data_IF_774603395929
#
_entry.id   IF_774603395929
#
_cell.length_a   1.000
_cell.length_b   1.000
_cell.length_c   1.000
_cell.angle_alpha   90.00
_cell.angle_beta   90.00
_cell.angle_gamma   90.00
#
_symmetry.space_group_name_H-M   'P 1'
#
loop_
_entity.id
_entity.type
_entity.pdbx_description
1 polymer ?
#
# COMPACT_ATOMS: atom_id res chain seq x y z
N UNK A 1 -2.18 37.25 4.50
CA UNK A 1 -1.71 37.02 5.64
C UNK A 1 -1.47 34.65 5.22
N UNK A 2 0.03 34.90 4.85
CA UNK A 2 0.72 33.64 4.60
C UNK A 2 0.44 33.11 5.66
N UNK A 3 -0.40 31.85 5.48
CA UNK A 3 -0.06 30.91 6.61
C UNK A 3 1.21 29.88 6.27
N UNK A 4 1.58 29.32 7.27
CA UNK A 4 3.15 28.83 7.19
C UNK A 4 2.26 27.24 6.81
N UNK A 5 3.12 27.07 5.49
CA UNK A 5 2.74 25.49 5.39
C UNK A 5 2.91 24.45 6.44
N UNK A 6 2.21 24.16 7.60
CA UNK A 6 2.61 23.24 8.65
C UNK A 6 2.77 22.38 7.60
N UNK A 7 4.04 21.51 7.70
CA UNK A 7 4.26 19.83 7.12
C UNK A 7 4.15 19.09 8.61
N UNK A 8 2.68 18.45 8.15
CA UNK A 8 2.13 17.50 8.91
C UNK A 8 3.17 16.07 9.75
N UNK A 9 3.78 15.62 8.69
CA UNK A 9 4.98 15.10 9.08
C UNK A 9 6.59 15.17 9.08
N UNK A 10 6.92 16.38 9.03
CA UNK A 10 8.22 17.31 9.71
C UNK A 10 9.23 16.55 10.96
N UNK A 11 10.05 16.19 10.52
CA UNK A 11 10.75 15.43 11.18
C UNK A 11 10.40 13.93 11.82
N UNK A 12 9.92 13.23 10.65
CA UNK A 12 8.92 11.55 10.51
C UNK A 12 9.94 11.23 9.81
N UNK A 13 10.26 9.53 9.83
CA UNK A 13 10.92 9.04 9.45
C UNK A 13 9.35 8.14 8.90
N UNK A 14 9.65 7.93 7.34
CA UNK A 14 8.47 7.32 6.76
C UNK A 14 9.13 5.78 5.72
N UNK A 15 8.63 4.59 6.09
CA UNK A 15 9.29 3.57 5.16
C UNK A 15 8.44 2.82 4.27
N UNK A 16 8.44 2.61 3.28
CA UNK A 16 7.44 2.46 2.02
C UNK A 16 7.64 1.11 1.23
N UNK A 17 6.96 -0.12 1.39
CA UNK A 17 7.57 -1.05 0.51
C UNK A 17 6.86 -1.03 -0.70
N UNK A 18 8.13 -1.54 -1.48
CA UNK A 18 7.02 -1.57 -3.33
C UNK A 18 7.22 0.06 -3.73
N UNK A 19 7.99 0.49 -3.06
CA UNK A 19 7.49 2.20 -3.50
C UNK A 19 8.41 2.55 -4.97
N UNK A 20 9.37 2.01 -5.37
CA UNK A 20 9.59 2.33 -6.66
C UNK A 20 8.67 3.02 -8.11
N UNK A 21 7.08 2.43 -8.30
CA UNK A 21 6.44 2.67 -9.03
C UNK A 21 5.32 2.88 -8.22
N UNK A 22 4.34 3.12 -8.83
CA UNK A 22 2.44 2.97 -8.92
C UNK A 22 2.30 3.57 -7.75
N UNK A 23 1.09 2.79 -6.68
CA UNK A 23 0.60 3.49 -5.82
C UNK A 23 1.79 3.59 -4.65
N UNK A 24 2.95 2.90 -4.61
CA UNK A 24 3.82 3.02 -3.68
C UNK A 24 4.82 4.36 -3.89
N UNK A 25 5.27 4.72 -5.34
CA UNK A 25 5.91 5.78 -5.87
C UNK A 25 5.21 7.22 -5.12
N UNK A 26 3.55 6.69 -5.53
CA UNK A 26 3.00 8.05 -4.87
C UNK A 26 2.63 7.98 -3.16
N UNK A 27 2.85 7.33 -2.70
CA UNK A 27 2.70 7.47 -1.38
C UNK A 27 3.92 8.17 -0.50
N UNK A 28 5.29 7.19 -1.38
CA UNK A 28 6.43 8.12 -0.70
C UNK A 28 6.40 9.05 -1.16
N UNK A 29 6.17 9.81 -2.27
CA UNK A 29 6.22 10.91 -2.61
C UNK A 29 5.40 12.00 -1.99
N UNK A 30 4.22 11.62 -1.94
CA UNK A 30 3.25 12.46 -1.14
C UNK A 30 3.50 12.68 0.60
N UNK A 31 4.23 11.27 1.08
CA UNK A 31 4.51 11.45 2.71
C UNK A 31 5.96 12.48 2.76
N UNK A 32 6.86 12.66 1.63
CA UNK A 32 8.10 13.32 1.88
C UNK A 32 7.29 15.05 1.59
N UNK A 33 6.22 15.48 0.55
CA UNK A 33 5.67 16.47 0.45
C UNK A 33 5.19 16.85 1.97
N UNK A 34 4.72 16.18 2.36
CA UNK A 34 4.19 16.64 3.67
C UNK A 34 4.88 16.44 5.01
N UNK A 35 6.34 16.65 4.83
CA UNK A 35 7.60 16.96 5.44
C UNK A 35 8.15 15.54 6.07
N UNK A 36 8.07 14.16 5.91
CA UNK A 36 8.52 13.22 6.31
C UNK A 36 9.94 12.84 5.26
N UNK A 37 11.02 12.04 5.94
CA UNK A 37 12.52 11.73 5.24
C UNK A 37 11.55 10.30 4.98
N UNK A 38 12.15 9.36 4.15
CA UNK A 38 11.38 8.27 3.33
C UNK A 38 12.48 7.14 2.93
N UNK A 39 12.48 5.95 3.49
CA UNK A 39 12.96 4.46 2.73
C UNK A 39 12.29 4.41 1.93
N UNK A 40 12.78 4.28 0.50
CA UNK A 40 12.35 3.70 -0.80
C UNK A 40 12.49 1.98 -0.85
N UNK A 41 11.90 1.46 -0.67
CA UNK A 41 12.03 -0.23 -0.33
C UNK A 41 11.23 -0.52 -2.10
N UNK A 42 12.43 -1.09 -2.49
CA UNK A 42 12.32 -1.96 -4.12
C UNK A 42 12.87 -3.40 -4.32
N UNK A 43 12.52 -4.31 -5.10
CA UNK A 43 12.99 -5.48 -5.66
C UNK A 43 13.82 -5.41 -6.35
N UNK A 44 13.61 -4.85 -8.05
CA UNK A 44 14.33 -5.34 -9.03
C UNK A 44 14.95 -3.94 -9.23
N UNK A 45 14.00 -2.79 -9.40
CA UNK A 45 14.07 -1.76 -10.45
C UNK A 45 14.80 -0.26 -9.46
N UNK A 46 16.01 -0.59 -9.74
CA UNK A 46 16.83 0.41 -9.17
C UNK A 46 16.89 2.05 -9.56
N UNK A 47 16.61 1.83 -10.99
CA UNK A 47 16.67 2.77 -11.63
C UNK A 47 15.16 3.97 -10.66
N UNK A 48 14.52 3.08 -11.19
CA UNK A 48 12.74 3.85 -10.79
C UNK A 48 13.27 4.00 -9.16
N UNK A 49 13.91 3.65 -8.87
CA UNK A 49 13.70 3.47 -7.34
C UNK A 49 15.18 5.09 -7.19
N UNK A 50 16.09 5.38 -7.87
CA UNK A 50 16.87 6.26 -7.84
C UNK A 50 16.05 7.58 -8.28
N UNK A 51 15.04 7.52 -9.18
CA UNK A 51 14.47 8.41 -9.97
C UNK A 51 13.26 8.65 -8.18
N UNK A 52 12.84 8.26 -7.85
CA UNK A 52 11.79 8.61 -6.43
C UNK A 52 12.79 9.06 -5.62
N UNK A 53 13.95 8.74 -4.77
CA UNK A 53 14.91 9.03 -4.20
C UNK A 53 15.25 10.88 -4.74
N UNK A 54 15.18 11.01 -5.80
CA UNK A 54 16.32 12.16 -6.60
C UNK A 54 14.95 13.02 -6.18
N UNK A 55 14.10 12.75 -6.48
CA UNK A 55 12.41 13.32 -6.56
C UNK A 55 12.09 13.83 -4.49
N UNK A 56 12.57 12.98 -3.81
CA UNK A 56 11.97 13.14 -2.12
C UNK A 56 13.29 14.47 -2.18
N UNK A 57 14.52 14.11 -2.61
CA UNK A 57 15.58 15.05 -2.05
C UNK A 57 15.36 16.51 -2.91
N UNK A 58 14.95 16.67 -3.96
CA UNK A 58 14.66 18.05 -4.60
C UNK A 58 13.43 18.40 -3.64
N UNK A 59 12.47 17.94 -2.57
CA UNK A 59 11.41 18.20 -1.92
C UNK A 59 12.52 18.71 -0.53
N UNK A 60 13.79 18.64 -0.12
CA UNK A 60 14.33 18.59 0.91
C UNK A 60 14.48 17.82 1.82
N UNK A 61 14.05 16.70 1.87
CA UNK A 61 13.66 15.38 2.58
C UNK A 61 14.74 14.86 2.40
N UNK A 62 15.22 13.93 3.49
CA UNK A 62 16.14 12.76 3.41
C UNK A 62 15.85 11.80 2.85
N UNK A 63 15.84 10.62 1.67
CA UNK A 63 15.97 9.45 1.27
C UNK A 63 16.83 8.39 1.15
N UNK A 64 16.09 7.38 1.52
CA UNK A 64 17.19 6.08 1.33
C UNK A 64 16.22 4.79 0.44
N UNK A 65 17.21 4.42 -0.98
CA UNK A 65 17.09 3.65 -1.50
C UNK A 65 17.60 2.19 -0.74
N UNK A 66 15.99 1.02 -0.70
CA UNK A 66 16.58 0.34 0.04
C UNK A 66 15.74 -1.29 -0.70
N UNK A 67 17.09 -2.01 -1.43
CA UNK A 67 16.55 -3.34 -2.24
C UNK A 67 16.39 -4.36 -1.44
N UNK A 68 15.17 -4.83 -1.52
CA UNK A 68 14.44 -6.17 -0.79
C UNK A 68 14.07 -6.99 -1.60
N UNK A 69 14.05 -8.61 -1.00
CA UNK A 69 13.50 -9.48 -1.57
C UNK A 69 12.18 -9.55 -0.57
N UNK A 70 10.95 -9.25 -0.67
CA UNK A 70 10.46 -9.56 0.73
C UNK A 70 9.74 -11.00 0.65
N UNK A 71 9.82 -11.90 -0.21
CA UNK A 71 9.34 -13.07 -0.12
C UNK A 71 10.64 -14.01 0.93
N UNK A 72 11.89 -13.56 1.33
CA UNK A 72 12.80 -13.98 1.58
C UNK A 72 12.97 -13.22 3.02
N UNK A 73 12.59 -13.49 4.48
CA UNK A 73 11.99 -13.53 5.50
C UNK A 73 13.47 -13.37 6.11
N UNK A 74 14.47 -13.36 5.71
CA UNK A 74 16.15 -13.15 6.37
C UNK A 74 16.55 -11.95 6.05
N UNK A 75 16.22 -11.36 4.85
CA UNK A 75 16.57 -10.13 4.31
C UNK A 75 15.44 -8.66 5.14
N UNK A 76 14.44 -9.24 6.14
CA UNK A 76 13.92 -8.37 7.05
C UNK A 76 14.39 -7.75 7.89
N UNK A 77 15.43 -8.39 8.39
CA UNK A 77 16.10 -7.78 9.80
C UNK A 77 17.44 -7.10 9.17
N UNK A 78 17.87 -7.73 8.62
CA UNK A 78 19.03 -6.81 7.98
C UNK A 78 18.52 -5.56 7.03
N UNK A 79 17.42 -5.78 6.58
CA UNK A 79 16.90 -4.35 5.83
C UNK A 79 16.89 -2.87 6.90
N UNK A 80 16.21 -3.10 7.79
CA UNK A 80 15.61 -2.76 9.04
C UNK A 80 16.69 -2.23 10.24
N UNK A 81 18.16 -3.06 10.06
CA UNK A 81 18.76 -2.69 10.80
C UNK A 81 19.90 -1.53 9.91
N UNK A 82 20.03 -1.56 8.69
CA UNK A 82 20.00 -0.51 7.88
C UNK A 82 19.39 1.15 8.03
N UNK A 83 18.07 0.53 8.19
CA UNK A 83 17.38 1.76 8.21
C UNK A 83 17.41 2.55 9.82
N UNK A 84 17.74 1.76 10.88
CA UNK A 84 18.11 1.97 11.86
C UNK A 84 19.38 3.04 12.16
N UNK A 85 20.65 2.79 11.49
CA UNK A 85 22.06 3.12 11.29
C UNK A 85 21.62 4.33 10.62
N UNK A 86 20.65 4.73 9.20
CA UNK A 86 20.38 5.77 8.40
C UNK A 86 19.66 6.60 9.25
N UNK A 87 18.48 6.32 10.09
CA UNK A 87 18.07 7.82 10.96
C UNK A 87 17.21 7.05 11.82
N UNK A 88 17.87 6.40 12.91
CA UNK A 88 17.50 5.72 14.27
C UNK A 88 16.21 6.09 14.48
N UNK A 89 15.55 5.76 13.42
CA UNK A 89 13.89 6.02 14.36
C UNK A 89 12.79 5.81 13.07
N UNK A 90 11.98 5.07 12.78
CA UNK A 90 10.53 5.11 12.46
C UNK A 90 9.37 5.53 12.51
N UNK A 91 8.42 6.10 12.44
CA UNK A 91 7.37 6.64 13.06
C UNK A 91 6.32 6.50 12.01
N UNK A 92 5.93 6.10 10.31
CA UNK A 92 5.26 5.38 9.54
C UNK A 92 6.31 3.98 8.59
N UNK A 93 5.24 3.09 8.70
CA UNK A 93 5.58 1.65 7.99
C UNK A 93 4.08 1.52 6.87
N UNK A 94 4.55 2.00 5.93
CA UNK A 94 3.57 1.41 4.67
C UNK A 94 3.83 0.38 3.96
N UNK A 95 3.03 -0.79 4.79
CA UNK A 95 3.24 -2.34 3.77
C UNK A 95 2.00 -2.24 2.20
N UNK A 96 3.24 -2.08 0.68
CA UNK A 96 1.99 -1.56 -0.01
C UNK A 96 2.53 -2.47 -1.03
N UNK A 97 3.80 -3.08 -0.90
CA UNK A 97 4.46 -4.23 -2.18
C UNK A 97 3.32 -5.44 -1.70
N UNK A 98 3.32 -6.04 -2.97
CA UNK A 98 2.24 -7.35 -3.28
C UNK A 98 2.85 -7.99 -4.52
N UNK A 99 2.95 -9.48 -4.65
CA UNK A 99 2.84 -10.22 -6.14
C UNK A 99 1.49 -11.37 -6.55
N UNK A 100 1.68 -11.37 -7.13
CA UNK A 100 0.44 -12.67 -7.27
C UNK A 100 0.57 -13.16 -8.92
N UNK A 101 -0.08 -14.28 -8.86
CA UNK A 101 -0.37 -15.17 -10.40
C UNK A 101 -1.42 -15.00 -10.43
N UNK A 102 -1.77 -14.11 -11.66
CA UNK A 102 -3.26 -13.87 -12.11
C UNK A 102 -3.57 -15.13 -12.81
N UNK A 103 -3.96 -16.13 -11.69
CA UNK A 103 -4.72 -17.57 -12.63
C UNK A 103 -6.14 -17.80 -11.96
N UNK A 104 -6.93 -18.88 -11.96
CA UNK A 104 -8.23 -19.43 -12.05
C UNK A 104 -7.55 -20.18 -10.59
N UNK A 105 -8.02 -20.35 -9.31
CA UNK A 105 -7.68 -21.11 -7.99
C UNK A 105 -7.31 -22.40 -8.76
N UNK A 106 -8.27 -23.35 -9.09
CA UNK A 106 -7.91 -24.84 -9.57
C UNK A 106 -6.34 -24.55 -10.26
N UNK A 107 -5.95 -23.85 -11.09
CA UNK A 107 -5.04 -23.60 -11.94
C UNK A 107 -3.76 -23.40 -11.35
N UNK A 108 -3.54 -22.70 -9.83
CA UNK A 108 -2.62 -22.13 -8.96
C UNK A 108 -1.60 -22.88 -8.66
N UNK A 109 -0.55 -22.86 -8.44
CA UNK A 109 0.76 -23.66 -8.43
C UNK A 109 0.87 -24.06 -7.28
N UNK A 110 1.58 -24.56 -5.82
CA UNK A 110 1.93 -24.46 -4.58
C UNK A 110 2.70 -23.55 -4.51
N UNK A 111 3.80 -22.85 -5.35
CA UNK A 111 4.71 -22.01 -5.11
C UNK A 111 4.26 -20.36 -5.58
N UNK A 112 2.88 -20.30 -6.18
CA UNK A 112 1.97 -18.88 -6.24
C UNK A 112 1.98 -18.45 -5.06
N UNK A 113 1.11 -19.68 -4.66
CA UNK A 113 0.43 -19.40 -3.40
C UNK A 113 1.31 -18.93 -2.18
N UNK A 114 2.30 -20.16 -2.35
CA UNK A 114 3.42 -19.83 -1.03
C UNK A 114 3.89 -18.46 -1.32
N UNK A 115 4.50 -17.69 -2.64
CA UNK A 115 4.80 -16.67 -2.71
C UNK A 115 3.80 -15.43 -2.70
N UNK A 116 2.45 -15.17 -2.90
CA UNK A 116 1.99 -14.10 -3.07
C UNK A 116 1.25 -14.38 -1.10
N UNK A 117 1.48 -15.32 0.28
CA UNK A 117 1.30 -14.87 1.48
C UNK A 117 2.37 -14.41 2.10
N UNK A 118 3.87 -15.11 1.71
CA UNK A 118 5.20 -14.56 2.13
C UNK A 118 5.04 -13.38 1.79
N UNK A 119 4.93 -13.02 0.46
CA UNK A 119 5.07 -10.93 0.34
C UNK A 119 3.97 -10.41 0.87
N UNK A 120 2.81 -11.13 0.74
CA UNK A 120 1.77 -9.88 1.52
C UNK A 120 1.78 -10.06 2.99
N UNK A 121 1.90 -11.55 3.08
CA UNK A 121 1.17 -11.43 4.97
C UNK A 121 3.32 -11.78 5.83
N UNK A 122 3.71 -12.37 5.86
CA UNK A 122 4.63 -13.19 6.79
C UNK A 122 5.57 -11.55 6.17
N UNK A 123 5.95 -10.90 4.96
CA UNK A 123 6.68 -9.77 5.23
C UNK A 123 6.12 -8.77 6.05
N UNK A 124 4.76 -8.48 5.86
CA UNK A 124 4.06 -7.64 6.78
C UNK A 124 4.49 -7.32 8.01
N UNK A 125 4.07 -9.01 8.41
CA UNK A 125 4.36 -8.87 10.02
C UNK A 125 5.76 -8.81 10.14
N UNK A 126 6.73 -9.43 9.66
CA UNK A 126 8.22 -8.96 9.70
C UNK A 126 8.46 -7.66 9.76
N UNK A 127 7.80 -7.28 9.23
CA UNK A 127 8.29 -5.63 9.19
C UNK A 127 7.28 -4.80 10.20
N UNK A 128 6.44 -4.86 10.24
CA UNK A 128 5.93 -4.49 11.73
C UNK A 128 6.91 -5.16 13.15
N UNK A 129 7.15 -6.23 13.51
CA UNK A 129 8.32 -6.70 14.26
C UNK A 129 9.37 -5.94 14.34
N UNK A 130 10.10 -5.54 12.95
CA UNK A 130 10.94 -4.72 12.86
C UNK A 130 10.90 -3.54 13.25
N UNK A 131 9.74 -2.74 12.80
CA UNK A 131 9.90 -1.52 13.02
C UNK A 131 9.11 -0.90 14.37
N UNK A 132 8.37 -1.63 15.26
CA UNK A 132 7.90 -1.29 16.30
C UNK A 132 8.88 -1.07 17.49
N UNK A 133 9.92 -1.85 17.51
CA UNK A 133 11.46 -1.20 18.00
C UNK A 133 11.92 0.27 17.85
N UNK A 134 11.98 0.57 16.51
CA UNK A 134 12.14 2.18 16.38
C UNK A 134 11.00 3.02 16.23
N UNK A 135 10.05 2.38 16.82
CA UNK A 135 8.73 3.27 17.17
C UNK A 135 8.50 3.72 18.69
N UNK A 136 9.47 3.21 19.50
CA UNK A 136 9.47 3.17 20.79
C UNK A 136 9.42 4.46 21.22
N UNK A 137 7.89 4.79 22.13
CA UNK A 137 8.27 5.91 22.87
C UNK A 137 7.82 7.42 21.85
N UNK A 138 6.85 7.19 21.15
CA UNK A 138 6.45 8.29 20.33
C UNK A 138 5.17 7.41 19.73
N UNK A 139 4.24 7.91 18.83
CA UNK A 139 3.33 7.96 17.84
C UNK A 139 3.91 7.36 16.91
N UNK A 140 3.35 5.92 16.57
CA UNK A 140 3.64 4.87 15.62
C UNK A 140 2.72 4.91 14.58
N UNK A 141 2.43 4.84 13.31
CA UNK A 141 1.46 4.77 12.04
C UNK A 141 1.81 3.39 11.30
N UNK A 142 0.96 2.35 11.09
CA UNK A 142 1.26 1.77 10.16
C UNK A 142 -0.05 1.72 9.30
N UNK A 143 0.50 1.20 8.17
CA UNK A 143 -0.57 1.12 7.17
C UNK A 143 -0.65 0.02 6.30
N UNK A 144 -1.29 -0.95 6.01
CA UNK A 144 -1.49 -1.88 5.01
C UNK A 144 -1.85 -1.44 3.46
N UNK A 145 -1.67 -1.75 2.24
CA UNK A 145 -2.35 -0.90 1.37
C UNK A 145 -2.86 -2.73 1.25
N UNK A 146 -4.50 -3.26 1.40
CA UNK A 146 -5.01 -4.07 0.63
C UNK A 146 -5.61 -4.23 -0.84
N UNK A 147 -6.95 -4.73 -0.84
CA UNK A 147 -7.73 -4.46 -1.80
C UNK A 147 -9.07 -4.74 -2.02
N UNK A 148 -9.66 -4.31 -2.77
CA UNK A 148 -11.79 -4.69 -2.79
C UNK A 148 -11.79 -5.83 -3.00
N UNK A 149 -10.56 -6.93 -3.56
CA UNK A 149 -10.54 -8.32 -4.06
C UNK A 149 -10.55 -8.93 -2.44
N UNK A 150 -10.37 -8.39 -1.10
CA UNK A 150 -10.39 -9.14 0.38
C UNK A 150 -11.95 -9.51 0.76
N UNK A 151 -12.95 -8.74 -0.16
CA UNK A 151 -14.14 -9.19 0.27
C UNK A 151 -15.11 -9.21 -1.43
N UNK A 152 -14.32 -8.91 -1.81
CA UNK A 152 -15.27 -9.39 -3.74
C UNK A 152 -14.31 -9.83 -4.52
N UNK A 153 -15.23 -11.28 -5.26
CA UNK A 153 -14.38 -11.96 -6.33
C UNK A 153 -13.90 -10.77 -7.21
N UNK A 154 -12.70 -10.71 -7.60
CA UNK A 154 -12.46 -10.20 -8.79
C UNK A 154 -11.88 -11.88 -9.83
N UNK A 155 -12.23 -11.78 -11.02
CA UNK A 155 -11.60 -13.08 -11.65
C UNK A 155 -10.05 -12.92 -11.29
N UNK A 156 -9.33 -14.23 -11.65
CA UNK A 156 -8.29 -14.46 -11.24
C UNK A 156 -7.20 -13.97 -10.47
N UNK A 157 -7.92 -13.46 -9.41
CA UNK A 157 -7.46 -12.84 -7.84
C UNK A 157 -7.64 -13.79 -6.71
N UNK A 158 -7.89 -15.21 -7.37
CA UNK A 158 -8.75 -15.92 -5.93
C UNK A 158 -7.66 -15.84 -4.80
N UNK A 159 -6.04 -16.22 -5.16
CA UNK A 159 -5.17 -16.39 -3.85
C UNK A 159 -4.89 -14.82 -3.25
N UNK A 160 -4.40 -13.19 -4.08
CA UNK A 160 -4.34 -12.39 -3.82
C UNK A 160 -5.47 -11.62 -2.68
N UNK A 161 -6.95 -12.01 -3.45
CA UNK A 161 -7.62 -12.00 -2.49
C UNK A 161 -7.81 -12.52 -0.87
N UNK A 162 -7.57 -13.45 -0.75
CA UNK A 162 -7.48 -14.00 0.30
C UNK A 162 -6.34 -13.91 1.40
N UNK A 163 -4.99 -13.24 0.36
CA UNK A 163 -3.98 -12.98 1.27
C UNK A 163 -4.19 -11.50 1.88
N UNK A 164 -4.97 -10.92 0.97
CA UNK A 164 -5.87 -9.21 1.94
C UNK A 164 -6.61 -9.46 1.88
N UNK A 165 -7.38 -10.62 2.90
CA UNK A 165 -8.70 -10.72 3.49
C UNK A 165 -7.88 -11.22 5.03
N UNK A 166 -6.86 -12.03 4.91
CA UNK A 166 -6.10 -12.18 5.83
C UNK A 166 -5.02 -10.75 6.48
N UNK A 167 -4.71 -10.08 5.76
CA UNK A 167 -3.95 -9.04 5.54
C UNK A 167 -4.84 -8.20 6.49
N UNK A 168 -6.26 -7.97 6.42
CA UNK A 168 -7.30 -7.08 7.29
C UNK A 168 -7.65 -7.87 8.69
N UNK A 169 -7.45 -9.02 8.33
CA UNK A 169 -7.35 -9.25 9.81
C UNK A 169 -6.12 -9.34 10.66
N UNK A 170 -5.03 -9.33 9.81
CA UNK A 170 -3.87 -9.04 10.91
C UNK A 170 -4.10 -7.30 11.50
N UNK A 171 -4.43 -6.92 10.41
CA UNK A 171 -4.36 -5.38 11.00
C UNK A 171 -5.04 -4.97 12.23
N UNK A 172 -6.30 -6.02 12.06
CA UNK A 172 -7.41 -5.74 13.76
C UNK A 172 -6.65 -5.79 14.83
N UNK A 173 -5.71 -7.16 14.81
CA UNK A 173 -5.69 -7.63 15.82
C UNK A 173 -3.89 -7.14 16.04
N UNK A 174 -3.13 -6.41 15.15
CA UNK A 174 -2.47 -5.67 15.57
C UNK A 174 -2.65 -4.61 16.34
N UNK A 175 -3.37 -3.91 16.20
CA UNK A 175 -4.68 -2.37 16.24
C UNK A 175 -4.52 -2.64 17.46
N UNK A 176 -4.85 -3.94 17.93
CA UNK A 176 -5.46 -4.40 19.17
C UNK A 176 -3.96 -4.30 20.59
N UNK A 177 -3.17 -5.31 19.65
CA UNK A 177 -1.81 -5.27 20.47
C UNK A 177 -0.70 -4.08 20.15
N UNK A 178 -1.03 -3.31 19.31
CA UNK A 178 -0.44 -2.12 19.35
C UNK A 178 -0.64 -0.98 19.90
N UNK A 179 -1.92 -1.04 20.04
CA UNK A 179 -2.44 0.14 21.13
C UNK A 179 -1.97 1.22 21.99
N UNK A 180 -1.79 0.38 22.69
CA UNK A 180 -1.57 0.08 24.31
C UNK A 180 0.24 1.27 24.17
N UNK A 181 0.90 0.48 22.95
CA UNK A 181 2.29 1.52 22.37
C UNK A 181 2.00 2.78 22.08
N UNK A 182 0.66 3.63 21.82
CA UNK A 182 0.63 4.60 20.78
C UNK A 182 0.36 3.93 19.38
N UNK A 183 0.71 3.16 18.80
CA UNK A 183 0.56 2.79 17.69
C UNK A 183 -0.85 2.48 17.06
N UNK A 184 -1.35 3.23 15.85
CA UNK A 184 -2.22 2.89 14.92
C UNK A 184 -1.90 1.92 14.10
N UNK A 185 -2.97 1.21 13.50
CA UNK A 185 -2.78 0.02 12.08
C UNK A 185 -4.02 -0.02 11.22
N UNK A 186 -3.64 0.67 10.06
CA UNK A 186 -4.83 0.50 9.59
C UNK A 186 -4.90 -0.17 7.82
N UNK A 187 -5.77 -0.06 7.11
CA UNK A 187 -5.50 -0.17 5.59
C UNK A 187 -6.59 0.17 4.92
N UNK A 188 -5.72 0.64 3.65
CA UNK A 188 -6.28 1.40 2.69
C UNK A 188 -6.35 0.26 1.82
N UNK A 189 -8.04 -0.18 1.05
CA UNK A 189 -8.54 -1.15 0.17
C UNK A 189 -8.85 -0.55 -0.95
N UNK A 190 -8.14 -0.37 -2.20
CA UNK A 190 -8.52 0.43 -3.24
C UNK A 190 -9.25 -0.73 -4.41
N UNK A 191 -10.20 0.42 -4.51
CA UNK A 191 -10.58 -0.82 -6.04
C UNK A 191 -9.47 -0.77 -7.53
N UNK A 192 -10.23 -0.28 -8.18
CA UNK A 192 -8.86 -0.25 -9.54
C UNK A 192 -8.73 0.94 -10.08
N UNK A 193 -7.42 0.96 -9.88
CA UNK A 193 -6.36 2.08 -9.84
C UNK A 193 -5.22 1.63 -11.32
N UNK A 194 -5.41 2.80 -12.10
CA UNK A 194 -3.99 2.97 -12.72
C UNK A 194 -2.85 2.80 -12.82
N UNK A 195 -2.45 1.64 -12.76
CA UNK A 195 -0.87 0.86 -12.06
C UNK A 195 -0.45 0.01 -13.63
N UNK A 196 0.44 -0.68 -13.77
CA UNK A 196 1.39 -1.20 -14.69
C UNK A 196 0.61 -2.43 -14.38
N UNK A 197 0.58 -2.90 -13.09
CA UNK A 197 -0.06 -4.37 -12.02
C UNK A 197 -1.76 -4.72 -12.75
N UNK A 198 -2.26 -3.21 -12.67
CA UNK A 198 -3.69 -3.19 -13.07
C UNK A 198 -4.14 -3.97 -14.95
N UNK A 199 -3.08 -3.00 -15.81
CA UNK A 199 -2.79 -3.10 -16.98
C UNK A 199 -2.52 -4.61 -17.17
N UNK A 200 -1.08 -5.16 -16.81
CA UNK A 200 -0.86 -6.17 -16.76
C UNK A 200 -1.84 -7.55 -16.57
N UNK A 201 -2.67 -7.03 -15.42
CA UNK A 201 -3.38 -8.16 -14.66
C UNK A 201 -4.82 -8.22 -16.40
N UNK A 202 -5.41 -7.01 -16.67
CA UNK A 202 -6.51 -6.74 -17.34
C UNK A 202 -6.24 -7.49 -19.12
N UNK A 203 -5.06 -6.85 -19.43
CA UNK A 203 -4.43 -7.44 -20.97
C UNK A 203 -4.08 -9.17 -20.69
N UNK A 204 -3.18 -9.24 -19.39
CA UNK A 204 -2.63 -10.99 -19.56
C UNK A 204 -3.81 -11.44 -18.40
N UNK A 205 -4.43 -11.44 -17.91
CA UNK A 205 -4.97 -12.35 -16.71
C UNK A 205 -6.60 -12.55 -16.91
N UNK A 206 -7.09 -11.15 -17.76
CA UNK A 206 -8.79 -11.66 -18.25
C UNK A 206 -8.50 -11.38 -19.62
N UNK A 207 -7.38 -11.77 -20.29
CA UNK A 207 -7.31 -11.36 -22.17
C UNK A 207 -8.11 -10.36 -22.64
N UNK A 208 -8.33 -9.00 -22.07
CA UNK A 208 -9.53 -7.73 -22.34
C UNK A 208 -8.19 -6.59 -23.12
N UNK A 209 -8.90 -5.75 -23.92
CA UNK A 209 -8.18 -4.59 -23.86
C UNK A 209 -8.12 -3.47 -22.70
N UNK A 210 -6.98 -2.93 -22.29
CA UNK A 210 -6.86 -2.69 -21.09
C UNK A 210 -8.03 -0.81 -21.21
N UNK A 211 -8.14 -0.42 -21.79
CA UNK A 211 -8.61 0.86 -22.24
C UNK A 211 -10.30 0.75 -22.15
N UNK A 212 -10.77 -0.69 -23.04
CA UNK A 212 -12.26 -1.26 -22.75
C UNK A 212 -12.26 -1.43 -21.26
N UNK A 213 -11.45 -1.74 -20.69
CA UNK A 213 -12.10 -2.73 -19.29
C UNK A 213 -11.84 -1.25 -18.37
N UNK A 214 -11.26 -0.44 -18.73
CA UNK A 214 -11.12 0.59 -17.93
C UNK A 214 -12.51 1.92 -17.90
N UNK A 215 -12.80 1.90 -19.31
CA UNK A 215 -13.96 2.34 -19.78
C UNK A 215 -15.27 1.89 -19.18
N UNK A 216 -15.71 0.20 -18.99
CA UNK A 216 -16.33 -0.18 -18.64
C UNK A 216 -16.98 0.36 -17.01
N UNK A 217 -15.18 0.05 -16.05
CA UNK A 217 -15.55 0.31 -14.55
C UNK A 217 -15.98 1.85 -14.57
N UNK A 218 -14.87 2.80 -15.45
CA UNK A 218 -15.47 4.07 -15.23
C UNK A 218 -17.21 4.33 -15.18
N UNK A 219 -18.17 3.75 -16.45
CA UNK A 219 -19.11 3.89 -16.50
C UNK A 219 -20.11 3.27 -15.30
N UNK A 220 -19.63 2.62 -14.98
CA UNK A 220 -20.12 2.03 -13.31
C UNK A 220 -20.01 2.01 -11.51
N UNK A 221 -19.07 3.29 -12.15
CA UNK A 221 -18.00 3.59 -11.00
C UNK A 221 -18.86 5.01 -10.49
N UNK A 222 -19.86 5.03 -9.41
CA UNK A 222 -20.14 6.15 -9.06
C UNK A 222 -19.33 8.02 -9.42
N UNK A 223 -18.28 7.82 -9.06
CA UNK A 223 -17.50 9.03 -8.94
C UNK A 223 -16.90 9.07 -10.85
N UNK A 224 -17.03 8.31 -11.63
CA UNK A 224 -17.38 8.74 -12.97
C UNK A 224 -15.80 8.70 -13.43
N UNK A 225 -14.87 7.99 -12.70
CA UNK A 225 -13.13 7.82 -13.05
C UNK A 225 -12.58 6.69 -12.24
N UNK A 226 -11.33 6.09 -12.46
CA UNK A 226 -10.87 5.31 -12.12
C UNK A 226 -9.72 5.83 -10.70
N UNK A 227 -9.54 5.16 -9.70
CA UNK A 227 -8.58 5.66 -8.75
C UNK A 227 -6.92 6.10 -9.15
N UNK A 228 -6.36 6.84 -8.85
CA UNK A 228 -5.20 7.37 -9.25
C UNK A 228 -3.97 7.28 -7.98
N UNK A 229 -3.23 6.67 -8.22
CA UNK A 229 -2.07 6.83 -7.18
C UNK A 229 -1.88 7.88 -6.06
N UNK A 230 -2.14 9.26 -6.78
CA UNK A 230 -2.46 10.46 -5.35
C UNK A 230 -3.41 9.93 -4.63
N UNK A 231 -4.90 9.60 -5.10
CA UNK A 231 -5.96 9.17 -4.13
C UNK A 231 -5.46 8.13 -2.83
N UNK A 232 -4.78 6.75 -3.55
CA UNK A 232 -4.31 6.28 -2.01
C UNK A 232 -3.60 7.18 -1.25
N UNK A 233 -2.41 8.25 -1.98
CA UNK A 233 -1.41 8.53 -1.52
C UNK A 233 -2.12 10.21 -0.55
N UNK A 234 -3.28 10.11 -0.86
CA UNK A 234 -4.22 11.14 0.33
C UNK A 234 -4.91 10.45 1.53
N UNK A 235 -4.88 9.01 0.93
CA UNK A 235 -5.80 8.59 2.01
C UNK A 235 -4.87 7.86 3.13
N UNK A 236 -3.58 7.18 3.09
CA UNK A 236 -2.86 7.23 3.39
C UNK A 236 -2.05 8.23 3.92
N UNK A 237 -1.45 9.73 3.76
CA UNK A 237 -1.18 10.73 4.06
C UNK A 237 -2.08 10.98 5.26
N UNK A 238 -3.36 11.26 5.46
CA UNK A 238 -4.66 11.18 6.29
C UNK A 238 -4.27 10.05 7.84
N UNK A 239 -4.38 9.23 6.67
CA UNK A 239 -3.96 7.97 8.06
C UNK A 239 -2.77 8.07 8.93
N UNK A 240 -1.88 8.22 8.26
CA UNK A 240 -0.76 8.68 9.36
C UNK A 240 -0.46 10.14 9.99
N UNK A 241 -1.04 10.82 9.76
CA UNK A 241 -1.20 12.61 10.67
C UNK A 241 -2.14 12.19 11.83
N UNK A 242 -1.98 12.96 12.71
CA UNK A 242 -2.32 13.43 13.74
C UNK A 242 -3.74 13.52 13.98
N UNK A 243 -4.52 13.69 13.00
CA UNK A 243 -6.00 14.17 12.53
C UNK A 243 -6.73 12.54 12.66
N UNK A 244 -5.52 11.19 12.26
CA UNK A 244 -6.53 9.93 12.12
C UNK A 244 -5.74 9.18 13.79
N UNK A 245 -5.16 9.86 15.01
CA UNK A 245 -5.21 9.24 15.77
C UNK A 245 -5.85 8.54 16.96
N UNK A 246 -7.02 8.78 16.46
CA UNK A 246 -8.26 7.99 16.81
C UNK A 246 -8.78 6.61 16.29
N UNK A 247 -8.00 6.61 15.33
CA UNK A 247 -8.36 5.55 14.24
C UNK A 247 -7.78 4.26 13.76
N UNK A 248 -7.91 3.28 14.58
CA UNK A 248 -7.04 2.23 14.28
C UNK A 248 -7.80 0.84 13.95
N UNK A 249 -7.51 -0.26 13.55
CA UNK A 249 -7.95 -1.83 13.50
C UNK A 249 -8.70 -1.67 12.28
N UNK A 250 -9.28 -0.27 10.87
CA UNK A 250 -10.03 0.02 10.32
C UNK A 250 -8.98 -0.66 8.85
N UNK A 251 -10.31 -1.03 8.05
CA UNK A 251 -9.84 -1.41 6.64
C UNK A 251 -10.87 -0.43 5.99
N UNK A 252 -10.39 0.26 5.07
CA UNK A 252 -10.87 1.57 4.22
C UNK A 252 -11.16 1.38 3.01
N UNK A 253 -12.24 1.27 2.24
CA UNK A 253 -12.71 1.03 0.84
C UNK A 253 -12.40 2.32 0.07
N UNK A 254 -11.47 2.43 -0.70
CA UNK A 254 -11.23 3.29 -1.45
C UNK A 254 -11.36 2.76 -3.12
N UNK A 255 -12.67 2.93 -3.25
CA UNK A 255 -12.90 2.51 -4.75
C UNK A 255 -14.01 3.49 -5.86
N UNK A 256 -14.20 4.91 -5.31
CA UNK A 256 -14.73 5.82 -5.73
C UNK A 256 -16.37 5.38 -6.19
N UNK A 257 -16.89 4.33 -4.33
CA UNK A 257 -18.02 3.70 -4.52
C UNK A 257 -18.73 2.51 -5.44
N UNK A 258 -17.53 2.20 -6.49
CA UNK A 258 -17.77 1.00 -7.07
C UNK A 258 -18.63 -0.85 -6.31
N UNK A 259 -17.97 -0.24 -5.01
CA UNK A 259 -18.73 -1.76 -4.33
C UNK A 259 -20.07 -1.60 -3.85
N UNK A 260 -20.24 -0.45 -3.42
CA UNK A 260 -21.71 -0.05 -2.94
C UNK A 260 -22.78 -0.21 -4.08
N UNK A 261 -22.65 -0.30 -5.61
CA UNK A 261 -23.31 -0.22 -6.44
C UNK A 261 -24.18 -1.55 -6.43
N UNK A 262 -25.81 -1.90 -6.91
CA UNK A 262 -26.15 -2.42 -6.62
C UNK A 262 -26.25 -3.68 -7.97
N UNK A 263 -25.88 -5.02 -8.13
CA UNK A 263 -26.14 -5.61 -9.54
C UNK A 263 -27.31 -4.96 -10.36
N UNK A 264 -28.43 -4.59 -9.86
CA UNK A 264 -29.56 -3.71 -10.90
C UNK A 264 -28.85 -2.72 -11.58
N UNK A 265 -28.23 -2.07 -10.57
CA UNK A 265 -28.16 -0.46 -10.69
C UNK A 265 -26.82 -0.42 -12.22
N UNK A 266 -26.16 -1.69 -11.75
CA UNK A 266 -25.09 -1.89 -13.23
C UNK A 266 -25.40 -2.59 -14.56
N UNK A 267 -26.91 -3.16 -14.20
CA UNK A 267 -27.25 -3.63 -15.63
C UNK A 267 -27.82 -2.10 -16.35
N UNK A 268 -28.11 -1.22 -15.90
CA UNK A 268 -28.78 0.31 -15.92
C UNK A 268 -27.49 1.06 -16.93
N UNK A 269 -26.37 0.67 -16.19
CA UNK A 269 -24.92 1.53 -16.71
C UNK A 269 -24.53 0.82 -18.01
N UNK A 270 -24.70 -0.50 -18.06
CA UNK A 270 -24.09 -0.97 -19.39
C UNK A 270 -24.92 -0.93 -20.64
N UNK A 271 -25.90 -0.35 -20.90
CA UNK A 271 -27.10 -0.20 -22.07
C UNK A 271 -26.49 0.98 -23.05
#
# INVERSE_FOLDING_TARGET
>A
MGGERTNPLEGRVAVVTGASRGMGRAIALRLARDGADCVVMYRRDSVRAGEVVAEIERLGRRALPLQIELGEPAQVEPAFARVSEAFGRVDVFVANAAATAFKPMIEQKPHNIQRTFAISIESFVAGVQAVVPLMKGRPGRVVAVSGVDSHQVVAAHGVLGAAKAALESLVRSLAVELGPLGITVNAVSPGLFLTDSAQFYVERGINRAYTEAVAQVIAITPVRRVGTGEDVAALVAYLVSDAASFLTGQAIILDGGLTSVSQLDRLQAGG
#
